data_IF_300418672420
#
_entry.id   IF_300418672420
#
_cell.length_a   1.000
_cell.length_b   1.000
_cell.length_c   1.000
_cell.angle_alpha   90.00
_cell.angle_beta   90.00
_cell.angle_gamma   90.00
#
_symmetry.space_group_name_H-M   'P 1'
#
loop_
_entity.id
_entity.type
_entity.pdbx_description
1 polymer ?
#
# COMPACT_ATOMS: atom_id res chain seq x y z
N UNK A 1 12.22 -14.34 -2.88
CA UNK A 1 11.24 -13.27 -2.05
C UNK A 1 10.33 -14.49 -2.20
N UNK A 2 9.34 -14.52 -0.84
CA UNK A 2 8.50 -15.60 -0.89
C UNK A 2 7.19 -14.61 -0.43
N UNK A 3 6.06 -14.62 -0.68
CA UNK A 3 5.01 -13.88 -0.20
C UNK A 3 4.43 -13.81 1.21
N UNK A 4 4.19 -12.91 1.56
CA UNK A 4 3.37 -13.06 2.71
C UNK A 4 1.76 -13.34 2.25
N UNK A 5 1.41 -12.32 1.57
CA UNK A 5 0.06 -12.76 1.14
C UNK A 5 -0.03 -13.90 0.35
N UNK A 6 0.42 -14.87 0.48
CA UNK A 6 0.16 -15.99 -0.61
C UNK A 6 -1.58 -16.49 -1.47
N UNK A 7 -2.43 -16.06 -1.02
CA UNK A 7 -3.80 -16.27 -1.79
C UNK A 7 -3.68 -14.55 -2.51
N UNK A 8 -3.75 -14.10 -2.17
CA UNK A 8 -3.73 -12.68 -2.89
C UNK A 8 -3.26 -12.18 -3.94
N UNK A 9 -1.48 -13.09 -3.48
CA UNK A 9 -0.92 -13.40 -4.72
C UNK A 9 -0.81 -14.47 -5.56
N UNK A 10 -1.63 -15.48 -5.61
CA UNK A 10 -2.09 -16.72 -5.66
C UNK A 10 -3.56 -15.77 -7.07
N UNK A 11 -3.24 -14.54 -7.61
CA UNK A 11 -4.48 -14.17 -8.53
C UNK A 11 -5.43 -13.61 -8.06
N UNK A 12 -5.99 -14.00 -6.25
CA UNK A 12 -7.07 -13.00 -5.97
C UNK A 12 -7.16 -11.72 -5.79
N UNK A 13 -5.64 -11.04 -5.76
CA UNK A 13 -5.57 -10.22 -5.80
C UNK A 13 -5.91 -9.03 -7.03
N UNK A 14 -5.96 -9.26 -8.32
CA UNK A 14 -6.40 -9.14 -9.50
C UNK A 14 -8.15 -9.30 -9.63
N UNK A 15 -8.68 -10.19 -8.62
CA UNK A 15 -10.34 -9.83 -8.50
C UNK A 15 -10.73 -8.29 -7.75
N UNK A 16 -9.93 -7.86 -7.05
CA UNK A 16 -9.98 -6.85 -6.52
C UNK A 16 -10.32 -5.10 -6.99
N UNK A 17 -11.45 -4.62 -7.18
CA UNK A 17 -11.80 -3.55 -7.82
C UNK A 17 -10.33 -2.61 -7.66
N UNK A 18 -9.77 -1.54 -8.04
CA UNK A 18 -8.72 -0.78 -7.81
C UNK A 18 -9.00 -0.08 -6.77
N UNK A 19 -10.48 0.55 -5.96
CA UNK A 19 -10.84 0.78 -4.64
C UNK A 19 -10.38 -0.16 -3.48
N UNK A 20 -10.67 -1.14 -3.65
CA UNK A 20 -10.43 -2.35 -2.85
C UNK A 20 -8.90 -2.33 -2.58
N UNK A 21 -8.03 -2.95 -4.02
CA UNK A 21 -6.86 -2.84 -3.73
C UNK A 21 -6.26 -1.56 -2.94
N UNK A 22 -6.36 -0.24 -3.59
CA UNK A 22 -5.96 0.47 -2.96
C UNK A 22 -5.72 1.31 -1.30
N UNK A 23 -7.58 0.84 -1.19
CA UNK A 23 -8.24 0.67 0.42
C UNK A 23 -6.72 -0.44 1.14
N UNK A 24 -6.92 -1.28 1.05
CA UNK A 24 -5.98 -2.53 1.35
C UNK A 24 -4.66 -2.06 2.17
N UNK A 25 -3.42 -1.57 0.65
CA UNK A 25 -2.52 -1.10 0.76
C UNK A 25 -2.62 0.29 1.91
N UNK A 26 -3.14 1.35 2.06
CA UNK A 26 -3.81 2.16 2.54
C UNK A 26 -3.81 1.86 4.16
N UNK A 27 -4.40 0.14 4.41
CA UNK A 27 -4.85 -0.46 5.87
C UNK A 27 -3.09 -0.92 6.20
N UNK A 28 -1.98 -1.39 5.25
CA UNK A 28 -0.89 -1.52 5.88
C UNK A 28 0.11 -0.03 5.60
N UNK A 29 -0.13 0.78 5.19
CA UNK A 29 0.68 1.77 5.25
C UNK A 29 0.17 2.43 6.61
N UNK A 30 -1.19 2.47 7.24
CA UNK A 30 -1.66 2.77 8.36
C UNK A 30 -1.06 2.05 9.37
N UNK A 31 -1.00 0.58 9.68
CA UNK A 31 -0.37 -0.25 10.69
C UNK A 31 1.39 0.32 10.38
N UNK A 32 1.94 0.49 9.85
CA UNK A 32 3.05 1.01 9.49
C UNK A 32 3.47 2.38 10.34
N UNK A 33 2.96 3.24 9.69
CA UNK A 33 3.11 4.38 11.10
C UNK A 33 2.66 4.63 11.99
N UNK A 34 1.54 3.78 12.50
CA UNK A 34 1.26 3.70 14.13
C UNK A 34 2.34 3.17 14.29
N UNK A 35 2.93 1.72 14.33
CA UNK A 35 3.77 1.27 14.73
C UNK A 35 5.40 2.44 14.86
N UNK A 36 5.38 2.61 13.87
CA UNK A 36 6.27 3.64 13.88
C UNK A 36 6.41 4.65 15.40
N UNK A 37 5.24 5.36 15.37
CA UNK A 37 4.50 6.50 16.14
C UNK A 37 4.77 5.96 17.60
N UNK A 38 4.93 4.17 17.76
CA UNK A 38 5.22 3.83 18.80
C UNK A 38 6.41 3.06 19.07
N UNK A 39 7.24 3.90 17.99
CA UNK A 39 8.77 3.53 18.55
C UNK A 39 8.85 1.64 18.34
N UNK A 40 8.00 1.15 17.39
CA UNK A 40 7.79 -0.54 17.17
C UNK A 40 8.18 -0.56 15.79
N UNK A 41 9.73 -0.29 15.36
CA UNK A 41 10.46 -0.13 14.24
C UNK A 41 10.42 -1.22 13.77
N UNK A 42 10.44 -3.04 14.19
CA UNK A 42 10.43 -3.85 13.83
C UNK A 42 8.64 -4.36 12.91
N UNK A 43 7.71 -3.65 13.88
CA UNK A 43 6.55 -4.14 13.08
C UNK A 43 6.35 -2.91 12.16
N UNK A 44 6.51 -1.69 12.50
CA UNK A 44 6.48 -0.86 11.47
C UNK A 44 6.64 -1.55 9.70
N UNK A 45 8.41 -2.02 10.01
CA UNK A 45 9.14 -2.35 8.53
C UNK A 45 8.38 -3.83 8.18
N UNK A 46 7.72 -4.75 9.00
CA UNK A 46 6.90 -5.21 8.32
C UNK A 46 5.77 -4.99 8.23
N UNK A 47 4.61 -4.04 8.36
CA UNK A 47 3.95 -3.43 7.88
C UNK A 47 3.68 -2.66 6.39
N UNK A 48 5.67 -1.80 6.38
CA UNK A 48 5.68 -1.42 5.29
C UNK A 48 6.26 -2.32 4.15
N UNK A 49 6.64 -3.36 4.49
CA UNK A 49 7.20 -5.00 2.75
C UNK A 49 5.78 -5.11 2.55
N UNK A 50 4.77 -5.44 3.25
CA UNK A 50 3.27 -5.74 3.02
C UNK A 50 2.34 -4.54 2.05
N UNK A 51 2.63 -3.92 2.74
CA UNK A 51 2.20 -2.46 2.07
C UNK A 51 2.75 -2.37 0.42
N UNK A 52 4.30 -2.61 0.08
CA UNK A 52 5.32 -2.59 -0.40
C UNK A 52 4.63 -4.17 -1.86
N UNK A 53 4.55 -5.02 -0.49
CA UNK A 53 3.83 -5.98 -1.90
C UNK A 53 3.03 -6.02 -2.54
N UNK A 54 1.63 -5.47 -1.88
CA UNK A 54 0.29 -5.16 -2.04
C UNK A 54 0.25 -3.90 -3.38
N UNK A 55 1.07 -2.81 -2.97
CA UNK A 55 1.26 -2.07 -4.56
C UNK A 55 1.95 -3.14 -5.91
N UNK A 56 3.52 -3.92 -5.61
CA UNK A 56 3.96 -4.45 -6.59
C UNK A 56 2.70 -5.93 -7.10
N UNK A 57 1.47 -6.64 -6.27
CA UNK A 57 0.56 -6.97 -6.70
C UNK A 57 -0.47 -5.85 -7.56
N UNK A 58 -0.60 -4.84 -6.98
CA UNK A 58 -1.71 -3.44 -7.95
C UNK A 58 -0.65 -3.48 -9.49
N UNK A 59 0.88 -3.23 -9.40
CA UNK A 59 1.11 -2.82 -10.60
C UNK A 59 0.86 -4.02 -11.61
N UNK A 60 0.91 -5.19 -11.19
CA UNK A 60 0.76 -6.59 -11.63
C UNK A 60 -1.16 -6.23 -12.12
N UNK A 61 -1.68 -6.23 -11.69
CA UNK A 61 -2.88 -6.00 -11.78
C UNK A 61 -3.58 -5.08 -12.75
N UNK A 62 -3.12 -4.20 -13.11
CA UNK A 62 -3.06 -2.37 -13.38
C UNK A 62 -2.74 -2.36 -14.58
N UNK A 63 -1.22 -3.20 -15.10
CA UNK A 63 -0.50 -2.67 -16.04
C UNK A 63 -1.08 -2.21 -17.48
N UNK A 64 -2.09 -2.89 -17.38
CA UNK A 64 -2.80 -3.23 -19.25
C UNK A 64 -4.07 -1.84 -18.97
N UNK A 65 -4.80 -1.62 -17.89
CA UNK A 65 -5.93 -0.56 -17.19
C UNK A 65 -5.46 0.84 -17.18
N UNK A 66 -4.53 0.89 -16.33
CA UNK A 66 -4.06 2.43 -15.74
C UNK A 66 -2.46 2.60 -16.23
N UNK A 67 -2.46 3.93 -16.35
CA UNK A 67 -0.65 4.16 -16.48
C UNK A 67 0.20 3.64 -14.85
N UNK A 68 0.86 2.50 -15.06
CA UNK A 68 1.57 2.03 -13.96
C UNK A 68 2.49 3.17 -13.10
N UNK A 69 2.98 4.40 -13.98
CA UNK A 69 3.37 5.18 -13.47
C UNK A 69 3.07 6.01 -11.83
N UNK A 70 1.41 6.32 -11.90
CA UNK A 70 0.94 6.27 -10.31
C UNK A 70 1.71 5.94 -9.19
N UNK A 71 1.53 4.26 -9.63
CA UNK A 71 1.86 3.42 -8.60
C UNK A 71 3.23 2.95 -8.19
N UNK A 72 3.89 3.19 -8.92
CA UNK A 72 5.58 2.89 -9.06
C UNK A 72 5.75 4.12 -8.14
N UNK A 73 5.13 5.42 -8.40
CA UNK A 73 5.91 6.87 -7.99
C UNK A 73 5.31 6.56 -5.96
N UNK A 74 3.67 5.94 -6.22
CA UNK A 74 3.84 5.90 -4.80
C UNK A 74 4.18 4.38 -3.88
N UNK A 75 4.80 3.20 -4.85
CA UNK A 75 5.84 2.51 -4.36
C UNK A 75 6.84 3.30 -3.90
N UNK A 76 7.20 4.68 -4.49
CA UNK A 76 8.71 5.39 -3.84
C UNK A 76 8.58 6.07 -3.48
N UNK A 77 7.37 6.29 -2.80
CA UNK A 77 7.14 7.64 -1.35
C UNK A 77 7.09 6.40 -0.18
N UNK A 78 6.03 5.66 -0.04
CA UNK A 78 6.02 4.38 0.70
C UNK A 78 7.29 3.95 1.39
N UNK A 79 8.82 3.75 0.19
CA UNK A 79 9.41 2.98 0.48
C UNK A 79 10.32 4.57 1.45
N UNK A 80 10.18 5.32 1.03
CA UNK A 80 11.13 6.51 1.10
C UNK A 80 10.83 6.99 2.40
N UNK A 81 9.29 7.28 2.90
CA UNK A 81 8.27 7.29 4.29
C UNK A 81 8.90 6.96 5.16
N UNK A 82 8.81 5.12 5.10
CA UNK A 82 8.98 4.28 6.09
C UNK A 82 9.76 3.16 5.92
N UNK A 83 10.91 3.56 5.16
CA UNK A 83 11.77 2.45 5.14
C UNK A 83 13.39 3.52 5.14
N UNK A 84 13.17 4.36 4.36
CA UNK A 84 14.48 5.43 4.23
C UNK A 84 14.15 6.84 5.07
N UNK A 85 14.80 7.63 4.40
CA UNK A 85 15.35 9.00 5.27
C UNK A 85 14.52 10.01 5.26
N UNK A 86 13.10 9.60 4.35
CA UNK A 86 11.98 10.57 4.42
C UNK A 86 12.18 12.07 3.60
N UNK A 87 13.35 11.90 2.39
CA UNK A 87 13.67 12.70 1.38
C UNK A 87 12.13 13.67 0.93
N UNK A 88 10.69 12.87 0.37
CA UNK A 88 10.18 13.64 -0.05
C UNK A 88 9.14 14.16 1.22
N UNK A 89 9.72 14.30 2.19
CA UNK A 89 9.18 15.33 3.26
C UNK A 89 7.69 14.60 3.44
N UNK A 90 7.30 13.25 3.45
CA UNK A 90 5.94 12.81 3.32
C UNK A 90 5.68 13.12 4.92
N UNK A 91 4.42 12.99 5.17
CA UNK A 91 3.48 13.33 6.64
C UNK A 91 2.50 11.93 6.54
N UNK A 92 1.45 11.95 7.42
CA UNK A 92 0.70 11.17 7.89
C UNK A 92 -0.70 11.73 6.93
N UNK A 93 -0.92 12.83 6.10
CA UNK A 93 -1.23 13.54 5.16
C UNK A 93 -1.51 12.46 3.80
N UNK A 94 -0.71 11.43 3.93
CA UNK A 94 -0.80 10.37 2.56
C UNK A 94 -1.86 9.43 2.67
N UNK A 95 -2.33 9.68 4.33
CA UNK A 95 -3.55 8.57 4.42
C UNK A 95 -4.76 8.71 3.73
N UNK A 96 -5.10 10.49 3.12
CA UNK A 96 -5.76 11.00 2.94
C UNK A 96 -6.57 10.53 1.60
N UNK A 97 -4.87 10.08 1.04
CA UNK A 97 -4.72 9.67 -0.62
C UNK A 97 -6.05 8.01 -0.49
N UNK A 98 -5.72 7.23 0.32
CA UNK A 98 -5.97 6.13 0.48
C UNK A 98 -7.50 5.66 0.88
N UNK A 99 -7.65 6.96 2.23
CA UNK A 99 -9.21 7.26 2.62
C UNK A 99 -10.05 7.06 1.49
N UNK A 100 -9.58 7.93 0.59
CA UNK A 100 -10.68 8.11 -0.31
C UNK A 100 -11.24 6.49 -1.23
N UNK A 101 -10.30 5.77 -1.37
CA UNK A 101 -10.57 4.67 -1.99
C UNK A 101 -11.55 3.52 -0.77
N UNK A 102 -10.51 3.77 0.29
CA UNK A 102 -11.23 2.90 1.43
C UNK A 102 -12.70 2.97 1.78
N UNK A 103 -13.17 4.36 1.67
CA UNK A 103 -14.37 4.98 1.52
C UNK A 103 -15.23 4.39 0.12
N UNK A 104 -14.84 4.84 -0.97
CA UNK A 104 -15.61 3.96 -2.27
C UNK A 104 -15.30 2.50 -2.52
N UNK A 105 -14.50 1.89 -2.07
CA UNK A 105 -14.33 0.20 -1.70
C UNK A 105 -15.23 -0.48 -0.86
N UNK A 106 -16.15 0.29 0.01
CA UNK A 106 -17.54 0.40 1.01
C UNK A 106 -18.83 0.39 0.43
N UNK A 107 -18.50 1.52 -0.03
CA UNK A 107 -19.74 2.12 -0.92
C UNK A 107 -20.55 1.54 -2.16
N UNK A 108 -20.05 0.17 -2.43
CA UNK A 108 -20.45 -0.78 -3.28
C UNK A 108 -20.92 -1.94 -2.75
N UNK A 109 -21.05 -2.07 -1.76
CA UNK A 109 -21.74 -3.00 -0.55
C UNK A 109 -22.76 -3.04 -0.02
#
# INVERSE_FOLDING_TARGET
>A
MGYVHKDLANGRWKTFTLAQQMGNIGSEVYRAISFKKKNNVEYSKNAAYRALELIDLTIEAQYKKHSIKEFTRLREVICDYLLGDNEFHTDESIMKYFDSFAYMANKDK
#
